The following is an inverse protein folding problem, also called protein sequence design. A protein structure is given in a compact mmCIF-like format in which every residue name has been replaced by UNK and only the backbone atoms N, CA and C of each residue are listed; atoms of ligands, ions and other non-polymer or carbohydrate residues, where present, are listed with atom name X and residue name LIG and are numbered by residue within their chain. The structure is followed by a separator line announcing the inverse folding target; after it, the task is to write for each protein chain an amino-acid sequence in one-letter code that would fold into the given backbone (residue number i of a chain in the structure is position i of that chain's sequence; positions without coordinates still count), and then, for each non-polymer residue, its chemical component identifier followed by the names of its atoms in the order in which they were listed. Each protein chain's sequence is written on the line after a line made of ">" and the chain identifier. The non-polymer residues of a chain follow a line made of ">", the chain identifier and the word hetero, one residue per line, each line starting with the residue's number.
data_IF_299225474439
#
_entry.id   IF_299225474439
#
_cell.length_a   1.000
_cell.length_b   1.000
_cell.length_c   1.000
_cell.angle_alpha   90.00
_cell.angle_beta   90.00
_cell.angle_gamma   90.00
#
_symmetry.space_group_name_H-M   'P 1'
#
loop_
_entity.id
_entity.type
_entity.pdbx_description
1 polymer ?
#
# COMPACT_ATOMS: atom_id res chain seq x y z
N UNK A 1 3.15 1.26 6.83
CA UNK A 1 3.57 2.75 5.54
C UNK A 1 4.95 3.58 6.67
N UNK A 2 4.42 3.53 7.73
CA UNK A 2 5.32 4.73 8.53
C UNK A 2 6.40 4.53 8.47
N UNK A 3 7.32 3.30 8.27
CA UNK A 3 8.47 2.92 8.08
C UNK A 3 9.21 3.07 6.66
N UNK A 4 8.89 3.34 5.87
CA UNK A 4 9.60 3.48 4.51
C UNK A 4 9.69 4.69 4.51
N UNK A 5 8.80 6.14 5.46
CA UNK A 5 8.59 7.06 5.35
C UNK A 5 10.26 7.94 6.24
N UNK A 6 10.62 7.03 6.68
CA UNK A 6 11.86 6.98 7.80
C UNK A 6 13.42 7.34 6.89
N UNK A 7 13.67 6.69 6.15
CA UNK A 7 14.42 6.48 5.04
C UNK A 7 15.06 7.74 4.48
N UNK A 8 14.05 8.42 4.74
CA UNK A 8 13.95 10.13 3.79
C UNK A 8 14.10 10.95 4.75
N UNK A 9 13.52 10.98 5.61
CA UNK A 9 13.55 11.56 7.07
C UNK A 9 14.91 12.02 7.86
N UNK A 10 15.99 10.91 8.23
CA UNK A 10 17.27 11.24 9.14
C UNK A 10 18.18 11.46 7.95
N UNK A 11 18.57 12.84 7.58
CA UNK A 11 19.66 13.48 7.84
C UNK A 11 19.71 15.18 7.76
N UNK A 12 20.01 15.85 9.32
CA UNK A 12 19.43 17.15 9.48
C UNK A 12 18.83 17.47 9.32
N UNK A 13 17.65 17.58 10.31
CA UNK A 13 16.11 17.91 10.96
C UNK A 13 16.34 19.62 10.65
N UNK A 14 15.77 20.66 10.16
CA UNK A 14 15.62 21.80 10.17
C UNK A 14 14.37 21.97 11.18
N UNK A 15 15.15 23.16 12.28
CA UNK A 15 14.88 23.66 13.68
C UNK A 15 12.88 24.24 13.31
N UNK A 16 12.49 24.43 11.85
CA UNK A 16 11.73 25.06 11.44
C UNK A 16 10.02 24.64 11.76
N UNK A 17 9.23 25.07 12.38
CA UNK A 17 7.51 24.82 13.06
C UNK A 17 6.84 25.17 12.12
N UNK A 18 6.05 24.76 11.63
CA UNK A 18 4.39 25.11 10.91
C UNK A 18 3.71 25.77 11.51
N UNK A 19 3.30 27.17 11.37
CA UNK A 19 1.64 27.61 12.17
C UNK A 19 0.86 27.37 10.97
N UNK A 20 -0.19 27.17 11.69
CA UNK A 20 -1.57 27.25 10.43
C UNK A 20 -2.40 28.36 11.42
N UNK A 21 -2.68 29.03 10.18
CA UNK A 21 -3.41 30.44 10.71
C UNK A 21 -4.64 30.43 10.04
N UNK A 22 -5.49 29.41 10.76
CA UNK A 22 -6.88 29.66 10.39
C UNK A 22 -7.40 31.06 10.01
N UNK A 23 -8.28 31.56 8.85
CA UNK A 23 -8.85 32.65 8.61
C UNK A 23 -10.17 32.60 10.11
N UNK A 24 -9.90 33.34 10.75
CA UNK A 24 -11.14 33.54 11.91
C UNK A 24 -12.47 33.69 11.32
N UNK A 25 -12.50 34.25 9.94
CA UNK A 25 -13.51 35.16 8.83
C UNK A 25 -14.55 33.43 8.92
N UNK A 26 -15.70 33.75 9.16
CA UNK A 26 -16.87 32.79 8.47
C UNK A 26 -17.19 33.13 7.11
N UNK A 27 -16.13 32.63 6.11
CA UNK A 27 -16.45 33.26 4.67
C UNK A 27 -17.32 32.63 4.02
N UNK A 28 -18.10 33.11 2.98
CA UNK A 28 -18.59 32.40 2.29
C UNK A 28 -18.70 32.19 0.48
N UNK A 29 -18.38 31.53 -0.23
CA UNK A 29 -18.68 31.50 -1.33
C UNK A 29 -19.30 32.58 -1.97
N UNK A 30 -18.95 33.11 -2.62
CA UNK A 30 -19.69 34.41 -3.40
C UNK A 30 -21.77 33.65 -4.06
N UNK A 31 -21.87 32.88 -4.20
CA UNK A 31 -22.84 32.16 -4.63
C UNK A 31 -23.61 31.47 -3.21
N UNK A 32 -23.19 30.96 -2.19
CA UNK A 32 -23.93 31.45 -1.03
C UNK A 32 -24.97 31.84 -0.40
N UNK A 33 -26.19 30.51 -0.76
CA UNK A 33 -27.20 31.47 -0.37
C UNK A 33 -28.10 30.56 0.88
N UNK A 34 -27.68 30.16 1.50
CA UNK A 34 -27.66 29.54 2.52
C UNK A 34 -27.42 30.01 3.87
N UNK A 35 -28.76 30.76 4.84
CA UNK A 35 -29.07 31.41 5.69
C UNK A 35 -28.57 30.68 7.18
N UNK A 36 -28.21 29.49 7.14
CA UNK A 36 -27.84 28.60 8.12
C UNK A 36 -26.22 27.82 8.06
N UNK A 37 -25.65 28.24 6.90
CA UNK A 37 -24.32 28.12 6.44
C UNK A 37 -23.22 28.65 7.53
N UNK A 38 -22.40 27.49 8.36
CA UNK A 38 -21.61 28.06 9.50
C UNK A 38 -20.34 28.81 8.87
N UNK A 39 -20.10 28.93 7.35
CA UNK A 39 -19.03 29.11 6.60
C UNK A 39 -18.32 28.06 6.02
N UNK A 40 -19.11 28.51 4.58
CA UNK A 40 -18.87 27.79 3.35
C UNK A 40 -17.31 27.76 1.99
N UNK A 41 -16.58 28.83 2.71
CA UNK A 41 -15.50 29.24 1.98
C UNK A 41 -14.69 28.42 2.47
N UNK A 42 -13.67 27.87 1.73
CA UNK A 42 -12.38 26.76 1.93
C UNK A 42 -11.61 27.54 2.29
N UNK A 43 -11.45 28.71 3.47
CA UNK A 43 -10.17 29.71 3.90
C UNK A 43 -8.78 28.96 3.49
N UNK A 44 -8.14 30.09 2.47
CA UNK A 44 -6.98 29.65 2.26
C UNK A 44 -6.37 28.98 3.54
N UNK A 45 -5.42 27.88 3.58
CA UNK A 45 -4.77 27.69 4.42
C UNK A 45 -3.33 28.71 4.41
N UNK A 46 -3.21 29.80 5.17
CA UNK A 46 -1.99 30.53 5.34
C UNK A 46 -0.87 29.70 6.20
N UNK A 47 -0.10 29.36 5.66
CA UNK A 47 1.19 28.36 6.11
C UNK A 47 2.05 29.47 6.85
N UNK A 48 2.53 29.91 7.63
CA UNK A 48 3.96 31.00 8.32
C UNK A 48 4.62 29.59 8.97
N UNK A 49 6.35 30.01 8.58
CA UNK A 49 7.45 29.18 9.11
C UNK A 49 8.10 29.80 10.52
N UNK A 50 8.30 29.38 11.01
CA UNK A 50 9.11 29.73 12.52
C UNK A 50 10.08 29.28 12.98
N UNK A 51 11.17 29.91 13.51
CA UNK A 51 12.26 29.26 14.39
C UNK A 51 11.47 28.53 15.52
N UNK A 52 12.76 27.70 16.62
CA UNK A 52 12.47 27.40 17.20
C UNK A 52 11.47 27.96 17.97
N UNK A 53 12.54 29.34 18.67
CA UNK A 53 12.43 30.63 19.25
C UNK A 53 10.62 31.38 18.67
N UNK A 54 10.13 30.95 17.63
CA UNK A 54 9.02 31.42 17.32
C UNK A 54 9.23 32.84 16.68
N UNK A 55 10.28 32.97 16.05
CA UNK A 55 11.07 34.46 15.12
C UNK A 55 10.39 33.72 13.91
N UNK A 56 10.23 34.77 12.85
CA UNK A 56 9.96 34.47 11.37
C UNK A 56 11.16 33.59 10.65
N UNK A 57 11.22 32.66 9.98
CA UNK A 57 11.92 31.59 9.65
C UNK A 57 12.19 32.08 8.22
N UNK A 58 13.49 32.03 7.48
CA UNK A 58 13.88 31.88 6.21
C UNK A 58 12.92 30.82 5.32
N UNK A 59 12.49 31.61 4.27
CA UNK A 59 11.31 30.81 3.45
C UNK A 59 12.38 29.41 3.35
N UNK A 60 12.04 28.03 3.35
CA UNK A 60 11.98 27.02 3.24
C UNK A 60 12.63 26.50 1.77
N UNK A 61 13.43 25.74 1.47
CA UNK A 61 13.62 25.29 0.01
C UNK A 61 12.40 24.28 -0.23
N UNK A 62 12.76 23.72 -1.20
CA UNK A 62 12.01 23.25 -1.89
C UNK A 62 11.89 21.73 -1.36
N UNK A 63 13.11 21.25 -0.87
CA UNK A 63 13.56 19.86 -0.49
C UNK A 63 13.18 19.55 1.34
N UNK A 64 13.06 20.84 1.61
CA UNK A 64 12.92 21.51 2.93
C UNK A 64 11.16 21.05 3.28
N UNK A 65 10.43 21.30 2.25
CA UNK A 65 9.00 21.75 2.42
C UNK A 65 8.55 20.23 1.88
N UNK A 66 9.34 20.06 0.64
CA UNK A 66 8.94 18.67 0.43
C UNK A 66 9.14 17.27 2.02
N UNK A 67 10.23 17.45 2.52
CA UNK A 67 10.11 16.54 4.01
C UNK A 67 9.22 16.68 4.77
N UNK A 68 8.88 18.19 4.83
CA UNK A 68 7.87 18.28 5.80
C UNK A 68 6.55 17.84 5.40
N UNK A 69 5.88 17.85 3.76
CA UNK A 69 4.94 17.57 3.39
C UNK A 69 4.36 16.05 3.90
N UNK A 70 5.59 15.23 3.32
CA UNK A 70 6.17 13.52 4.00
C UNK A 70 5.83 13.29 5.34
N UNK A 71 6.43 14.51 6.17
CA UNK A 71 6.11 14.21 7.64
C UNK A 71 4.64 14.66 8.05
N UNK A 72 4.18 15.19 7.29
CA UNK A 72 2.65 15.75 7.79
C UNK A 72 1.25 14.57 7.43
N UNK A 73 1.92 14.25 6.44
CA UNK A 73 0.78 13.10 5.30
C UNK A 73 1.09 11.65 5.89
N UNK A 74 2.45 11.37 7.06
CA UNK A 74 2.59 9.94 7.76
C UNK A 74 1.90 10.46 9.11
N UNK A 75 1.51 11.65 9.69
CA UNK A 75 1.56 11.87 10.74
C UNK A 75 -0.26 11.68 10.45
N UNK A 76 -0.54 12.49 9.75
CA UNK A 76 -2.31 12.46 9.51
C UNK A 76 -2.65 10.54 9.05
N UNK A 77 -1.98 10.01 8.62
CA UNK A 77 -2.79 9.00 8.27
C UNK A 77 -4.06 8.86 7.17
N UNK A 78 -5.02 8.34 7.42
CA UNK A 78 -6.11 8.61 6.68
C UNK A 78 -6.77 9.51 6.90
N UNK A 79 -6.53 10.48 7.52
CA UNK A 79 -6.89 11.88 7.84
C UNK A 79 -6.22 13.07 7.05
N UNK A 80 -5.37 12.55 6.30
CA UNK A 80 -4.13 13.15 5.40
C UNK A 80 -5.04 14.37 4.84
N UNK A 81 -6.48 14.21 4.03
CA UNK A 81 -7.25 14.87 3.39
C UNK A 81 -8.59 15.52 4.50
N UNK A 82 -8.45 15.88 5.61
CA UNK A 82 -9.35 16.71 6.09
C UNK A 82 -8.47 17.70 6.50
N UNK A 83 -7.32 17.91 6.56
CA UNK A 83 -7.12 19.23 7.80
C UNK A 83 -6.38 20.15 5.98
N UNK A 84 -6.07 19.58 4.96
CA UNK A 84 -5.62 20.19 3.62
C UNK A 84 -3.87 20.59 4.05
N UNK A 85 -3.32 20.02 4.94
CA UNK A 85 -2.28 20.60 5.27
C UNK A 85 -1.03 20.43 4.53
N UNK A 86 -0.88 18.39 4.86
CA UNK A 86 -0.09 18.28 3.80
C UNK A 86 0.08 18.21 2.50
N UNK A 87 -1.29 18.54 1.82
CA UNK A 87 -1.57 19.41 0.04
C UNK A 87 -0.54 20.29 0.01
N UNK A 88 -1.11 20.91 0.93
CA UNK A 88 -0.78 22.83 0.72
C UNK A 88 0.55 22.88 0.96
N UNK A 89 1.42 21.77 1.35
CA UNK A 89 2.79 22.10 1.72
C UNK A 89 3.31 21.39 0.77
N UNK A 90 2.77 20.34 0.03
CA UNK A 90 3.32 19.55 -1.31
C UNK A 90 3.27 21.14 -2.18
N UNK A 91 2.30 21.80 -2.82
CA UNK A 91 1.44 22.47 -3.56
C UNK A 91 2.84 23.43 -3.53
N UNK A 92 3.04 23.97 -2.30
CA UNK A 92 4.83 25.05 -2.28
C UNK A 92 5.66 24.27 -2.56
N UNK A 93 5.83 22.61 -2.29
CA UNK A 93 6.91 22.21 -2.85
C UNK A 93 7.32 22.42 -4.40
N UNK A 94 6.15 21.84 -5.15
CA UNK A 94 6.21 21.86 -6.51
C UNK A 94 6.05 23.02 -6.77
N UNK A 95 5.32 24.22 -6.55
CA UNK A 95 5.84 25.43 -7.37
C UNK A 95 7.07 26.01 -6.77
N UNK A 96 7.93 25.48 -5.62
CA UNK A 96 9.56 25.91 -5.05
C UNK A 96 10.54 25.11 -6.31
N UNK A 97 10.05 24.07 -6.37
CA UNK A 97 10.73 22.89 -7.45
C UNK A 97 10.61 23.19 -9.10
N UNK A 98 9.16 23.62 -9.25
CA UNK A 98 8.93 24.61 -10.83
C UNK A 98 9.86 25.75 -11.02
N UNK A 99 9.96 26.62 -10.05
CA UNK A 99 10.92 27.59 -10.30
C UNK A 99 12.50 27.81 -9.89
N UNK A 100 12.75 26.18 -9.72
CA UNK A 100 14.09 25.58 -9.88
C UNK A 100 14.46 24.71 -10.73
N UNK A 101 13.70 24.38 -11.51
CA UNK A 101 12.98 23.14 -12.68
C UNK A 101 14.60 23.00 -13.16
N UNK A 102 15.11 23.40 -13.45
CA UNK A 102 16.33 22.79 -14.31
C UNK A 102 17.74 22.54 -13.26
N UNK A 103 17.32 22.52 -11.89
CA UNK A 103 18.55 22.70 -10.92
C UNK A 103 18.61 20.88 -9.77
N UNK A 104 16.90 20.86 -9.86
CA UNK A 104 16.57 19.16 -9.22
C UNK A 104 15.34 18.68 -9.97
N UNK A 105 15.79 18.25 -11.00
CA UNK A 105 14.41 17.56 -11.73
C UNK A 105 13.90 15.79 -10.75
N UNK A 106 15.10 15.37 -10.31
CA UNK A 106 14.62 14.65 -9.52
C UNK A 106 14.34 14.81 -8.17
N UNK A 107 14.86 15.77 -7.68
CA UNK A 107 13.35 16.04 -6.77
C UNK A 107 11.85 16.95 -6.55
N UNK A 108 11.87 16.97 -7.73
CA UNK A 108 10.69 17.54 -8.67
C UNK A 108 10.12 16.48 -9.15
N UNK A 109 10.51 15.18 -9.53
CA UNK A 109 9.74 14.29 -10.03
C UNK A 109 9.37 13.10 -8.60
N UNK A 110 10.43 13.20 -7.42
CA UNK A 110 9.81 12.80 -6.41
C UNK A 110 8.78 13.26 -5.92
N UNK A 111 8.94 14.22 -5.65
CA UNK A 111 7.33 15.28 -5.22
C UNK A 111 6.23 15.00 -5.66
N UNK A 112 6.28 14.92 -6.85
CA UNK A 112 5.25 14.54 -7.99
C UNK A 112 4.53 13.35 -8.01
N UNK A 113 5.26 12.39 -7.88
CA UNK A 113 5.41 10.90 -7.09
C UNK A 113 4.87 11.02 -5.68
N UNK A 114 5.45 11.34 -4.93
CA UNK A 114 4.34 11.02 -3.67
C UNK A 114 3.11 11.67 -3.16
N UNK A 115 3.02 12.85 -3.89
CA UNK A 115 2.08 14.17 -4.00
C UNK A 115 0.61 12.72 -4.60
N UNK A 116 1.22 12.51 -5.74
CA UNK A 116 0.25 11.42 -6.09
C UNK A 116 -0.49 10.38 -5.63
N UNK A 117 0.57 9.72 -5.06
CA UNK A 117 0.33 8.59 -3.87
C UNK A 117 -0.51 9.04 -2.84
N UNK A 118 -0.21 10.25 -2.61
CA UNK A 118 -0.92 10.83 -1.07
C UNK A 118 -2.38 11.30 -1.17
N UNK A 119 -2.42 11.51 -2.32
CA UNK A 119 -3.55 12.34 -2.55
C UNK A 119 -4.56 11.43 -3.57
N UNK A 120 -3.94 9.87 -4.17
CA UNK A 120 -4.23 9.53 -5.45
C UNK A 120 -4.78 10.30 -6.49
N UNK A 121 -3.73 10.74 -7.26
CA UNK A 121 -3.42 11.94 -7.93
C UNK A 121 -3.01 11.10 -9.07
N UNK A 122 -3.37 9.81 -10.03
CA UNK A 122 -2.74 9.21 -10.64
C UNK A 122 -2.03 10.20 -12.03
N UNK A 123 -2.39 11.09 -12.75
CA UNK A 123 -1.91 12.06 -13.36
C UNK A 123 -0.20 12.65 -12.73
N UNK A 124 -0.12 13.13 -11.69
CA UNK A 124 0.94 13.66 -10.83
C UNK A 124 2.39 12.52 -10.56
N UNK A 125 1.50 11.20 -10.67
CA UNK A 125 2.81 10.27 -11.10
C UNK A 125 3.43 10.02 -12.31
N UNK A 126 2.29 9.74 -12.94
CA UNK A 126 2.91 10.00 -14.71
C UNK A 126 3.26 10.92 -15.04
N UNK A 127 3.31 12.18 -14.29
CA UNK A 127 4.25 13.32 -15.02
C UNK A 127 5.13 13.01 -14.39
N UNK A 128 5.36 12.74 -13.15
CA UNK A 128 6.99 12.70 -12.25
C UNK A 128 7.83 11.42 -12.97
N UNK A 129 6.94 10.40 -12.97
CA UNK A 129 7.55 8.87 -14.17
C UNK A 129 8.34 9.87 -15.43
N UNK A 130 7.56 10.74 -15.93
CA UNK A 130 8.01 11.25 -17.36
C UNK A 130 9.23 11.99 -17.51
N UNK A 131 9.28 13.01 -15.93
CA UNK A 131 10.41 13.26 -15.89
C UNK A 131 11.55 12.42 -15.60
N UNK A 132 11.60 11.32 -14.86
CA UNK A 132 12.39 10.33 -14.86
C UNK A 132 12.77 9.62 -16.09
N UNK A 133 12.24 9.70 -16.63
CA UNK A 133 12.45 9.17 -18.36
C UNK A 133 13.13 10.27 -18.87
N UNK A 134 12.38 11.06 -18.61
CA UNK A 134 13.82 12.73 -19.46
C UNK A 134 14.77 12.30 -19.30
N UNK A 135 15.15 12.51 -17.79
CA UNK A 135 16.24 12.45 -17.24
C UNK A 135 16.92 11.42 -17.50
N UNK A 136 16.57 10.25 -17.43
CA UNK A 136 17.38 8.44 -18.44
C UNK A 136 18.30 8.78 -19.41
N UNK A 137 17.06 9.53 -20.13
CA UNK A 137 17.59 10.03 -21.76
C UNK A 137 18.24 10.81 -21.89
N UNK A 138 18.61 12.29 -21.28
CA UNK A 138 19.47 13.09 -21.40
C UNK A 138 21.14 13.41 -20.77
N UNK A 139 21.51 11.61 -20.14
CA UNK A 139 22.62 11.77 -19.82
C UNK A 139 23.38 12.57 -19.16
N UNK A 140 22.16 13.57 -18.47
CA UNK A 140 22.68 15.07 -17.25
C UNK A 140 23.48 14.20 -16.07
N UNK A 141 23.62 12.93 -16.00
CA UNK A 141 23.92 12.45 -14.76
C UNK A 141 25.72 12.63 -15.16
N UNK A 142 26.20 13.35 -15.60
CA UNK A 142 27.36 13.59 -16.78
C UNK A 142 27.39 14.34 -15.76
N UNK A 143 27.75 15.16 -14.32
CA UNK A 143 27.80 16.50 -14.17
C UNK A 143 27.17 16.99 -12.87
N UNK A 144 25.78 16.07 -12.48
CA UNK A 144 25.18 16.23 -11.41
C UNK A 144 26.21 15.11 -10.15
N UNK A 145 25.69 15.69 -8.95
CA UNK A 145 25.65 14.92 -8.02
C UNK A 145 24.63 13.81 -7.74
N UNK A 146 23.88 13.43 -8.76
CA UNK A 146 22.90 12.18 -8.80
C UNK A 146 23.60 10.83 -9.39
N UNK A 147 23.16 10.34 -8.49
CA UNK A 147 23.79 8.80 -8.79
C UNK A 147 22.90 8.10 -9.54
N UNK A 148 23.39 7.13 -10.70
CA UNK A 148 22.51 6.36 -11.75
C UNK A 148 21.72 5.20 -10.91
N UNK A 149 22.49 5.23 -9.59
CA UNK A 149 21.40 4.40 -8.65
C UNK A 149 19.84 5.27 -8.48
N UNK A 150 20.16 6.34 -7.40
CA UNK A 150 19.17 7.04 -7.29
C UNK A 150 18.16 7.23 -8.13
N UNK A 151 18.32 7.34 -9.24
CA UNK A 151 17.74 7.49 -10.68
C UNK A 151 16.86 6.43 -10.91
N UNK A 152 17.78 5.22 -11.03
CA UNK A 152 17.00 3.85 -11.25
C UNK A 152 15.81 3.72 -10.03
N UNK A 153 16.45 3.83 -8.47
CA UNK A 153 15.39 3.89 -7.56
C UNK A 153 14.40 4.60 -7.78
N UNK A 154 13.99 6.04 -8.18
CA UNK A 154 13.56 6.90 -7.99
C UNK A 154 12.36 6.48 -9.52
N UNK A 155 13.00 6.30 -10.09
CA UNK A 155 12.10 5.30 -11.51
C UNK A 155 11.52 4.17 -11.05
N UNK A 156 11.83 3.46 -10.96
CA UNK A 156 11.36 2.00 -10.71
C UNK A 156 10.19 2.47 -9.41
N UNK A 157 10.53 2.77 -8.38
CA UNK A 157 9.63 3.16 -7.72
C UNK A 157 8.31 3.89 -7.86
N UNK A 158 8.26 5.45 -8.84
CA UNK A 158 7.07 5.99 -9.57
C UNK A 158 6.56 5.17 -10.58
N UNK A 159 7.12 3.89 -11.26
CA UNK A 159 6.03 3.23 -12.15
C UNK A 159 5.59 2.10 -11.46
N UNK A 160 6.04 1.85 -9.99
CA UNK A 160 5.31 0.56 -9.48
C UNK A 160 4.04 1.51 -8.39
N UNK A 161 4.50 2.38 -7.98
CA UNK A 161 3.20 3.63 -7.64
C UNK A 161 2.06 3.68 -8.44
N UNK A 162 2.27 4.15 -9.78
CA UNK A 162 1.45 4.09 -11.02
C UNK A 162 0.63 2.67 -11.23
N UNK A 163 1.41 1.68 -11.14
CA UNK A 163 0.81 0.60 -11.53
C UNK A 163 -0.12 0.35 -10.52
N UNK A 164 0.27 0.48 -8.68
CA UNK A 164 -0.23 -0.04 -8.15
C UNK A 164 -1.66 0.86 -7.60
N UNK A 165 -1.82 1.97 -8.17
CA UNK A 165 -2.58 2.80 -8.43
C UNK A 165 -3.55 2.47 -9.34
N UNK A 166 -3.31 2.25 -10.49
CA UNK A 166 -3.96 2.00 -11.51
C UNK A 166 -4.59 0.60 -11.53
N UNK A 167 -4.20 -0.67 -10.56
CA UNK A 167 -4.45 -2.22 -10.59
C UNK A 167 -5.53 -1.81 -9.35
N UNK A 168 -5.46 -1.00 -8.26
CA UNK A 168 -6.73 -0.40 -7.14
C UNK A 168 -7.88 -0.18 -7.88
N UNK A 169 -8.02 1.02 -8.51
CA UNK A 169 -9.28 1.42 -9.59
C UNK A 169 -9.42 0.20 -9.86
N UNK A 170 -8.71 -0.40 -10.88
CA UNK A 170 -9.25 -2.15 -11.49
C UNK A 170 -9.94 -2.93 -10.50
N UNK A 171 -9.65 -3.46 -9.34
CA UNK A 171 -10.44 -3.60 -8.70
C UNK A 171 -11.46 -3.08 -7.44
N UNK A 172 -11.34 -1.84 -7.60
CA UNK A 172 -12.36 -0.96 -7.32
C UNK A 172 -13.44 -1.73 -8.13
N UNK A 173 -13.47 -1.03 -9.17
CA UNK A 173 -14.41 -1.22 -10.03
C UNK A 173 -14.83 -2.63 -10.46
N UNK A 174 -14.18 -3.63 -10.09
CA UNK A 174 -14.64 -5.04 -10.44
C UNK A 174 -15.61 -5.33 -8.68
N UNK A 175 -14.86 -4.91 -7.94
CA UNK A 175 -15.79 -4.97 -6.86
C UNK A 175 -17.03 -4.24 -6.49
N UNK A 176 -16.99 -3.68 -7.25
CA UNK A 176 -18.46 -2.81 -7.27
C UNK A 176 -19.57 -3.26 -8.18
N UNK A 177 -18.88 -3.54 -9.38
CA UNK A 177 -19.67 -4.38 -10.55
C UNK A 177 -20.25 -6.04 -10.03
N UNK A 178 -19.39 -6.30 -9.34
CA UNK A 178 -19.15 -7.56 -8.28
C UNK A 178 -20.48 -7.76 -7.60
N UNK A 179 -20.78 -7.04 -6.34
CA UNK A 179 -21.53 -6.48 -5.07
C UNK A 179 -22.47 -5.88 -5.69
N UNK A 180 -23.05 -5.06 -6.93
CA UNK A 180 -23.52 -4.68 -7.84
C UNK A 180 -25.14 -6.07 -8.35
N UNK A 181 -23.97 -7.53 -8.33
CA UNK A 181 -25.15 -8.57 -9.08
C UNK A 181 -24.95 -9.43 -7.82
N UNK A 182 -24.59 -9.55 -6.93
CA UNK A 182 -24.41 -10.60 -6.05
C UNK A 182 -25.95 -10.35 -5.35
N UNK A 183 -26.60 -9.57 -5.85
CA UNK A 183 -27.96 -9.25 -4.82
C UNK A 183 -28.77 -10.62 -5.42
N UNK A 184 -28.68 -11.55 -6.41
CA UNK A 184 -29.58 -12.64 -6.78
C UNK A 184 -27.93 -14.09 -6.34
N UNK A 185 -28.99 -15.07 -5.80
CA UNK A 185 -28.24 -15.97 -5.15
C UNK A 185 -27.05 -16.71 -6.35
N UNK A 186 -26.04 -16.91 -5.86
CA UNK A 186 -25.11 -18.14 -6.39
C UNK A 186 -24.47 -17.72 -7.85
N UNK A 187 -24.62 -16.64 -8.37
CA UNK A 187 -24.10 -16.64 -9.84
C UNK A 187 -22.58 -16.23 -9.79
N UNK A 188 -22.33 -17.85 -10.51
CA UNK A 188 -21.00 -17.48 -10.83
C UNK A 188 -20.19 -16.34 -11.77
N UNK A 189 -19.19 -15.84 -10.89
CA UNK A 189 -18.37 -14.28 -11.07
C UNK A 189 -18.38 -14.54 -13.05
N UNK A 190 -18.99 -13.46 -14.09
CA UNK A 190 -19.36 -13.60 -14.80
C UNK A 190 -17.34 -13.34 -15.49
N UNK A 191 -16.72 -14.64 -16.68
CA UNK A 191 -15.58 -14.57 -16.73
C UNK A 191 -14.92 -13.53 -17.85
N UNK A 192 -16.54 -12.37 -18.49
CA UNK A 192 -15.79 -11.38 -19.26
C UNK A 192 -15.68 -10.25 -17.68
N UNK A 193 -15.88 -10.09 -16.44
CA UNK A 193 -15.53 -9.43 -15.54
C UNK A 193 -13.79 -9.86 -15.17
N UNK A 194 -13.54 -10.82 -15.13
CA UNK A 194 -12.52 -11.39 -14.63
C UNK A 194 -11.24 -10.69 -15.71
N UNK A 195 -11.46 -10.75 -16.54
CA UNK A 195 -10.54 -10.60 -18.53
C UNK A 195 -10.11 -8.98 -17.69
N UNK A 196 -11.46 -8.32 -17.14
CA UNK A 196 -10.88 -6.54 -16.84
C UNK A 196 -9.73 -6.40 -16.06
N UNK A 197 -9.59 -7.87 -15.05
CA UNK A 197 -8.30 -7.85 -13.86
C UNK A 197 -6.87 -8.45 -14.79
N UNK A 198 -7.24 -8.74 -16.24
CA UNK A 198 -5.77 -8.98 -16.92
C UNK A 198 -4.89 -7.90 -17.35
N UNK A 199 -3.69 -8.47 -16.75
CA UNK A 199 -2.77 -7.43 -17.01
C UNK A 199 -2.39 -6.73 -18.75
N UNK A 200 -2.50 -5.56 -18.63
CA UNK A 200 -3.07 -5.32 -20.39
C UNK A 200 -1.04 -4.96 -20.77
N UNK A 201 -1.25 -5.25 -22.10
CA UNK A 201 0.07 -4.91 -22.59
C UNK A 201 0.94 -3.80 -22.14
N UNK A 202 0.33 -2.40 -21.37
CA UNK A 202 0.60 -1.64 -21.51
C UNK A 202 1.12 -1.16 -20.15
N UNK A 203 0.14 -2.46 -18.95
CA UNK A 203 0.92 -2.48 -17.64
C UNK A 203 2.37 -3.64 -17.74
N UNK A 204 2.15 -4.57 -18.65
CA UNK A 204 3.31 -5.42 -18.71
C UNK A 204 4.52 -4.85 -19.18
N UNK A 205 4.34 -3.37 -20.03
CA UNK A 205 5.57 -2.79 -20.46
C UNK A 205 5.97 -2.36 -18.89
N UNK A 206 5.58 -1.41 -18.97
CA UNK A 206 5.63 -0.96 -17.26
C UNK A 206 6.07 -1.58 -15.96
N UNK A 207 5.39 -2.67 -15.63
CA UNK A 207 6.62 -3.94 -15.25
C UNK A 207 7.83 -4.01 -16.06
N UNK A 208 7.72 -4.44 -17.11
CA UNK A 208 9.18 -5.12 -17.40
C UNK A 208 10.31 -3.78 -17.39
N UNK A 209 9.76 -2.44 -17.39
CA UNK A 209 10.82 -1.55 -17.21
C UNK A 209 10.99 -0.74 -15.63
N UNK A 210 9.81 -0.98 -14.90
CA UNK A 210 10.07 -1.19 -13.35
C UNK A 210 11.13 -1.84 -13.04
N UNK A 211 10.91 -3.36 -13.49
CA UNK A 211 12.37 -4.72 -12.84
C UNK A 211 13.75 -4.25 -13.46
N UNK A 212 13.71 -3.87 -14.42
CA UNK A 212 14.71 -3.30 -15.36
C UNK A 212 15.43 -2.42 -14.73
N UNK A 213 15.04 -1.44 -14.02
CA UNK A 213 15.77 -0.03 -13.00
C UNK A 213 15.75 -1.03 -11.98
N UNK A 214 15.25 -2.08 -11.14
CA UNK A 214 15.68 -2.45 -10.21
C UNK A 214 16.67 -3.83 -9.91
N UNK A 215 16.74 -4.32 -10.95
CA UNK A 215 17.13 -5.44 -11.19
C UNK A 215 19.28 -5.03 -11.65
N UNK A 216 19.10 -3.25 -11.99
CA UNK A 216 20.46 -2.32 -11.92
C UNK A 216 20.80 -2.49 -9.88
N UNK A 217 19.78 -1.79 -9.80
CA UNK A 217 19.69 -1.47 -8.33
C UNK A 217 20.67 -2.96 -7.61
N UNK A 218 19.75 -3.83 -7.19
CA UNK A 218 19.82 -5.04 -6.49
C UNK A 218 21.21 -6.11 -6.84
N UNK A 219 21.42 -5.72 -8.59
CA UNK A 219 23.23 -6.00 -8.82
C UNK A 219 23.83 -5.59 -8.78
N UNK A 220 23.45 -4.34 -7.85
CA UNK A 220 25.08 -2.92 -7.43
C UNK A 220 25.93 -4.16 -6.36
N UNK A 221 27.20 -3.71 -6.87
CA UNK A 221 28.44 -3.93 -5.93
C UNK A 221 28.67 -2.98 -4.80
N UNK A 222 28.37 -2.11 -4.40
CA UNK A 222 28.25 -1.32 -3.47
C UNK A 222 27.40 -1.57 -2.48
N UNK A 223 28.30 -2.30 -1.42
CA UNK A 223 27.08 -3.35 -0.08
C UNK A 223 27.32 -2.25 1.07
N UNK A 224 27.02 -1.19 0.84
CA UNK A 224 27.40 -0.41 2.32
C UNK A 224 25.74 -0.05 2.90
N UNK A 225 25.66 0.44 4.19
CA UNK A 225 24.39 0.56 4.44
C UNK A 225 23.27 1.11 3.86
N UNK A 226 23.78 1.85 3.58
CA UNK A 226 22.88 3.06 3.07
C UNK A 226 21.75 2.04 1.27
N UNK A 227 23.09 1.57 1.08
CA UNK A 227 22.39 0.81 -0.64
C UNK A 227 21.61 -0.39 -0.01
N UNK A 228 21.82 -1.18 1.07
CA UNK A 228 21.23 -2.17 1.63
C UNK A 228 20.28 -1.71 1.71
N UNK A 229 20.05 -0.89 2.41
CA UNK A 229 18.62 0.22 3.20
C UNK A 229 17.34 0.26 1.78
N UNK A 230 18.11 0.94 0.59
CA UNK A 230 17.36 1.13 -0.43
C UNK A 230 17.20 -0.35 -1.43
N UNK A 231 18.51 -0.76 -1.36
CA UNK A 231 17.31 -2.68 -2.00
C UNK A 231 16.51 -3.16 -1.55
N UNK A 232 16.36 -3.06 -0.37
CA UNK A 232 15.04 -3.56 0.45
C UNK A 232 14.05 -2.90 0.12
N UNK A 233 14.18 -1.65 0.10
CA UNK A 233 12.98 -0.91 -0.10
C UNK A 233 12.74 -1.49 -1.83
N UNK A 234 13.31 -0.84 -2.46
CA UNK A 234 13.08 -2.13 -3.63
C UNK A 234 12.07 -2.95 -3.76
N UNK A 235 12.45 -4.25 -2.92
CA UNK A 235 12.27 -5.93 -3.13
C UNK A 235 10.48 -5.50 -2.04
N UNK A 236 10.42 -4.65 -1.28
CA UNK A 236 9.03 -4.34 -0.01
C UNK A 236 8.43 -3.67 -1.65
N UNK A 237 8.49 -3.04 -2.48
CA UNK A 237 7.98 -2.30 -3.10
C UNK A 237 7.40 -3.20 -4.79
N UNK A 238 8.34 -3.63 -5.02
CA UNK A 238 7.77 -5.16 -5.73
C UNK A 238 6.77 -6.35 -5.21
N UNK A 239 7.30 -6.67 -4.04
CA UNK A 239 6.36 -7.30 -2.85
C UNK A 239 5.17 -6.72 -2.74
N UNK A 240 4.91 -5.58 -2.94
CA UNK A 240 3.53 -4.94 -2.70
C UNK A 240 2.74 -4.93 -4.42
N UNK A 241 3.15 -4.62 -5.14
CA UNK A 241 2.61 -4.56 -6.65
C UNK A 241 2.16 -6.22 -6.86
N UNK A 242 3.44 -7.38 -6.13
CA UNK A 242 3.10 -8.44 -6.55
C UNK A 242 2.09 -9.35 -5.65
N UNK A 243 1.86 -8.59 -4.33
CA UNK A 243 0.42 -9.04 -3.42
C UNK A 243 -0.95 -8.49 -4.27
N UNK A 244 -1.67 -7.42 -5.02
CA UNK A 244 -2.51 -6.93 -5.84
C UNK A 244 -2.31 -8.32 -7.03
N UNK A 245 -1.55 -8.99 -7.42
CA UNK A 245 -2.22 -9.92 -8.70
C UNK A 245 -2.00 -11.36 -8.20
N UNK A 246 -3.28 -11.27 -7.36
CA UNK A 246 -4.35 -12.61 -6.94
C UNK A 246 -4.79 -13.37 -7.63
N UNK A 247 -5.26 -13.25 -9.27
CA UNK A 247 -5.75 -14.19 -9.94
C UNK A 247 -4.91 -15.37 -10.59
N UNK A 248 -5.46 -16.04 -10.93
CA UNK A 248 -4.30 -17.59 -11.20
C UNK A 248 -3.90 -17.52 -12.87
N UNK A 249 -4.45 -16.03 -13.47
CA UNK A 249 -3.97 -16.38 -14.61
C UNK A 249 -2.72 -14.50 -14.52
N UNK A 250 -2.56 -14.54 -13.12
CA UNK A 250 -1.07 -13.55 -13.01
C UNK A 250 -0.50 -14.47 -12.44
N UNK A 251 0.24 -15.48 -12.57
CA UNK A 251 1.67 -16.57 -12.17
C UNK A 251 2.80 -15.63 -12.92
N UNK A 252 2.59 -16.28 -14.14
CA UNK A 252 3.91 -15.26 -14.87
C UNK A 252 3.94 -13.74 -14.94
N UNK A 253 3.27 -13.17 -14.29
CA UNK A 253 3.55 -11.38 -13.87
C UNK A 253 4.21 -11.58 -12.54
N UNK A 254 3.42 -12.54 -11.70
CA UNK A 254 4.18 -12.71 -10.37
C UNK A 254 5.35 -12.91 -9.77
N UNK A 255 5.70 -14.39 -10.93
CA UNK A 255 7.44 -14.54 -10.79
C UNK A 255 7.94 -13.02 -11.51
N UNK A 256 7.53 -12.63 -12.54
CA UNK A 256 8.50 -11.79 -13.30
C UNK A 256 8.76 -10.91 -12.15
N UNK A 257 7.71 -10.12 -11.71
CA UNK A 257 7.88 -8.92 -10.41
C UNK A 257 8.88 -9.62 -8.87
N UNK A 258 8.34 -10.70 -8.39
CA UNK A 258 9.01 -10.72 -7.34
C UNK A 258 10.47 -12.06 -7.19
N UNK A 259 10.96 -12.14 -8.85
CA UNK A 259 11.81 -12.92 -9.30
C UNK A 259 13.45 -12.16 -8.70
N UNK A 260 13.34 -10.69 -8.97
CA UNK A 260 14.88 -10.05 -8.47
C UNK A 260 14.69 -9.48 -6.96
N UNK A 261 13.60 -9.55 -5.94
CA UNK A 261 13.46 -9.08 -4.61
C UNK A 261 14.12 -10.61 -4.35
N UNK A 262 13.39 -11.90 -4.42
CA UNK A 262 13.68 -13.22 -4.02
C UNK A 262 15.23 -13.36 -4.03
N UNK A 263 15.62 -13.22 -5.50
CA UNK A 263 17.00 -12.95 -5.38
C UNK A 263 17.79 -12.66 -4.85
N UNK A 264 17.77 -11.26 -4.34
CA UNK A 264 18.92 -10.38 -3.89
C UNK A 264 18.54 -10.96 -2.02
N UNK A 265 17.32 -10.72 -1.72
CA UNK A 265 17.83 -10.88 -0.25
C UNK A 265 18.10 -12.58 0.20
N UNK A 266 18.37 -13.59 -0.75
CA UNK A 266 19.21 -14.85 -0.70
C UNK A 266 20.58 -14.66 -0.65
N UNK A 267 21.11 -13.19 -0.94
CA UNK A 267 22.84 -12.44 -0.88
C UNK A 267 22.64 -11.71 -0.07
N UNK A 268 21.80 -11.21 1.03
CA UNK A 268 21.69 -10.41 2.02
C UNK A 268 22.14 -10.78 3.24
N UNK A 269 23.23 -10.55 3.48
CA UNK A 269 24.54 -10.92 4.93
C UNK A 269 23.09 -10.48 6.47
N UNK A 270 23.52 -11.10 6.80
CA UNK A 270 22.82 -11.36 8.15
C UNK A 270 21.52 -11.28 8.43
N UNK A 271 20.86 -11.65 6.92
CA UNK A 271 19.50 -11.45 7.17
C UNK A 271 18.74 -12.19 8.38
N UNK A 272 18.87 -13.76 8.48
CA UNK A 272 18.43 -14.46 10.35
C UNK A 272 18.04 -13.07 11.28
N UNK A 273 18.73 -12.05 11.21
CA UNK A 273 18.77 -10.46 11.74
C UNK A 273 17.91 -9.57 11.51
N UNK A 274 17.65 -9.59 10.17
CA UNK A 274 16.97 -8.64 9.60
C UNK A 274 15.39 -8.72 9.72
N UNK A 275 14.63 -8.37 10.98
CA UNK A 275 13.15 -8.55 10.58
C UNK A 275 12.46 -7.89 9.18
N UNK A 276 13.05 -7.10 9.08
CA UNK A 276 12.15 -6.23 7.45
C UNK A 276 12.59 -7.21 6.41
N UNK A 277 13.92 -7.63 6.37
CA UNK A 277 14.20 -8.76 4.85
C UNK A 277 13.49 -9.86 5.02
N UNK A 278 13.40 -10.37 6.64
CA UNK A 278 12.55 -11.66 6.40
C UNK A 278 11.53 -11.75 6.45
N UNK A 279 10.50 -10.67 6.53
CA UNK A 279 9.24 -10.35 6.73
C UNK A 279 8.64 -9.79 5.03
N UNK A 280 9.52 -9.55 3.65
CA UNK A 280 9.57 -9.12 2.62
C UNK A 280 10.32 -10.56 1.95
N UNK A 281 10.91 -11.72 2.25
CA UNK A 281 11.18 -12.74 1.86
C UNK A 281 10.30 -13.91 1.69
N UNK A 282 9.49 -13.65 3.56
CA UNK A 282 8.49 -14.51 3.58
C UNK A 282 7.18 -14.31 2.57
N UNK A 283 6.75 -12.80 2.66
CA UNK A 283 5.72 -12.13 1.71
C UNK A 283 5.94 -12.64 0.75
N UNK A 284 7.23 -12.50 -0.24
CA UNK A 284 7.39 -12.81 -1.62
C UNK A 284 7.25 -14.27 -2.15
N UNK A 285 7.60 -14.93 -0.71
CA UNK A 285 7.62 -16.61 -1.09
C UNK A 285 5.79 -17.29 -1.54
N UNK A 286 5.41 -16.21 -0.37
CA UNK A 286 3.51 -16.46 0.04
C UNK A 286 2.98 -16.24 -1.25
N UNK A 287 3.28 -14.95 -1.73
CA UNK A 287 2.84 -14.25 -2.71
C UNK A 287 2.82 -15.48 -3.89
N UNK A 288 3.94 -15.54 -4.42
CA UNK A 288 4.35 -16.39 -5.42
C UNK A 288 3.73 -17.90 -5.47
N UNK A 289 3.51 -18.46 -4.38
CA UNK A 289 2.56 -19.80 -3.70
C UNK A 289 1.23 -19.75 -4.24
N UNK A 290 0.68 -18.79 -3.55
CA UNK A 290 -0.57 -17.98 -3.90
C UNK A 290 -1.11 -18.18 -5.12
N UNK A 291 0.00 -17.29 -5.76
CA UNK A 291 -0.72 -17.28 -7.35
C UNK A 291 -0.47 -18.32 -8.11
N UNK A 292 0.60 -19.60 -7.64
CA UNK A 292 0.41 -21.30 -8.36
C UNK A 292 0.32 -21.87 -7.26
N UNK A 293 -0.88 -22.53 -6.84
CA UNK A 293 -1.23 -23.15 -5.83
C UNK A 293 -0.84 -25.01 -6.28
N UNK A 294 -1.07 -25.39 -7.63
CA UNK A 294 -0.92 -26.46 -7.73
C UNK A 294 0.68 -26.35 -8.02
N UNK A 295 1.75 -25.87 -7.93
CA UNK A 295 2.89 -25.96 -8.54
C UNK A 295 3.64 -26.50 -8.11
N UNK A 296 4.80 -27.23 -8.65
CA UNK A 296 5.42 -28.17 -7.97
C UNK A 296 6.40 -27.24 -6.81
N UNK A 297 6.65 -28.25 -5.75
CA UNK A 297 6.79 -27.88 -4.39
C UNK A 297 6.42 -26.47 -3.59
N UNK A 298 5.33 -26.30 -3.50
CA UNK A 298 4.77 -25.27 -3.22
C UNK A 298 4.50 -25.47 -2.05
N UNK A 299 4.05 -26.16 -1.47
CA UNK A 299 4.18 -26.81 0.28
C UNK A 299 5.25 -25.77 0.65
N UNK A 300 6.47 -26.63 0.04
CA UNK A 300 7.90 -26.47 0.77
C UNK A 300 7.79 -25.30 0.72
N UNK A 301 7.45 -24.33 -0.43
CA UNK A 301 7.91 -22.66 -0.34
C UNK A 301 6.86 -21.76 0.86
N UNK A 302 5.82 -22.24 0.91
CA UNK A 302 4.36 -21.89 2.22
C UNK A 302 5.90 -22.52 3.48
N UNK A 303 6.03 -23.31 3.78
CA UNK A 303 6.53 -23.93 5.10
C UNK A 303 8.14 -23.12 5.40
N UNK A 304 8.68 -22.55 4.03
CA UNK A 304 9.99 -21.58 4.00
C UNK A 304 9.08 -20.18 3.99
N UNK A 305 8.45 -20.03 3.90
CA UNK A 305 7.75 -18.37 4.24
C UNK A 305 7.30 -18.27 5.59
N UNK A 306 6.39 -19.23 5.81
CA UNK A 306 6.36 -19.77 7.67
C UNK A 306 7.06 -19.68 8.56
N UNK A 307 8.89 -20.20 8.23
CA UNK A 307 9.98 -20.34 9.03
C UNK A 307 10.26 -18.54 9.18
N UNK A 308 10.21 -18.07 7.87
CA UNK A 308 10.79 -16.70 7.58
C UNK A 308 10.02 -15.48 8.40
N UNK A 309 8.57 -15.39 8.37
CA UNK A 309 7.90 -15.06 8.69
C UNK A 309 7.76 -15.09 10.20
N UNK A 310 8.03 -16.28 10.79
CA UNK A 310 7.74 -16.64 12.72
C UNK A 310 9.00 -15.91 13.19
N UNK A 311 10.03 -16.02 12.36
CA UNK A 311 11.34 -15.23 12.44
C UNK A 311 11.24 -13.58 12.41
N UNK A 312 10.91 -13.07 11.78
CA UNK A 312 10.56 -12.13 11.84
C UNK A 312 9.39 -11.33 13.04
N UNK A 313 8.83 -11.83 13.04
CA UNK A 313 7.84 -11.50 14.28
C UNK A 313 8.40 -11.88 15.60
N UNK A 314 9.45 -12.79 15.94
CA UNK A 314 10.08 -13.34 16.55
C UNK A 314 10.90 -12.46 17.25
N UNK A 315 11.86 -11.55 16.58
CA UNK A 315 12.50 -10.51 16.12
C UNK A 315 12.21 -9.18 16.70
N UNK A 316 10.80 -8.82 16.60
CA UNK A 316 10.27 -7.84 17.07
C UNK A 316 9.31 -7.81 18.34
N UNK A 317 9.99 -7.89 19.33
CA UNK A 317 9.52 -8.51 20.59
C UNK A 317 8.82 -7.19 21.25
N UNK A 318 8.64 -6.26 21.39
CA UNK A 318 8.57 -5.42 22.07
C UNK A 318 6.81 -4.66 21.51
N UNK A 319 6.65 -4.91 20.06
CA UNK A 319 5.15 -5.03 18.92
C UNK A 319 5.23 -5.90 18.17
N UNK A 320 4.04 -6.60 18.25
CA UNK A 320 4.11 -7.50 16.81
C UNK A 320 3.64 -7.03 15.87
N UNK A 321 4.43 -7.03 15.04
CA UNK A 321 4.02 -6.72 13.65
C UNK A 321 2.88 -7.43 13.04
N UNK A 322 1.71 -6.62 12.86
CA UNK A 322 0.30 -7.76 12.93
C UNK A 322 0.42 -7.60 11.65
N UNK A 323 0.76 -6.95 10.35
CA UNK A 323 0.94 -7.19 8.79
C UNK A 323 1.55 -9.07 9.02
N UNK A 324 2.58 -8.90 9.85
CA UNK A 324 3.74 -10.23 9.43
C UNK A 324 2.42 -11.25 10.43
N UNK A 325 1.52 -11.12 11.21
CA UNK A 325 0.47 -12.13 11.61
C UNK A 325 -0.64 -12.94 11.14
N UNK A 326 -0.90 -11.54 10.52
CA UNK A 326 -2.16 -11.67 9.67
C UNK A 326 -1.66 -12.45 7.97
N UNK A 327 -0.34 -12.38 7.70
CA UNK A 327 0.22 -13.14 6.38
C UNK A 327 0.68 -14.39 6.90
N UNK A 328 0.96 -14.84 8.21
CA UNK A 328 1.48 -16.02 8.89
C UNK A 328 -0.12 -16.98 8.51
N UNK A 329 -1.42 -16.53 8.93
CA UNK A 329 -2.56 -16.67 9.18
C UNK A 329 -2.85 -16.98 7.83
N UNK A 330 -2.78 -16.01 6.47
CA UNK A 330 -2.65 -16.84 5.33
C UNK A 330 -1.82 -17.84 4.97
N UNK A 331 -0.53 -17.98 5.13
CA UNK A 331 0.59 -19.24 4.98
C UNK A 331 -0.46 -19.88 5.17
N UNK A 332 -0.65 -20.21 6.75
CA UNK A 332 -1.38 -21.45 7.50
C UNK A 332 -2.60 -21.94 6.54
N UNK A 333 -3.99 -20.59 6.66
CA UNK A 333 -5.12 -21.23 5.61
C UNK A 333 -4.07 -22.19 4.34
N UNK A 334 -3.40 -21.36 3.33
CA UNK A 334 -2.73 -22.16 2.07
C UNK A 334 -2.17 -23.47 2.17
N UNK A 335 -1.50 -23.51 3.37
CA UNK A 335 -0.88 -24.60 3.68
C UNK A 335 -2.11 -25.64 3.78
N UNK A 336 -3.37 -25.58 4.58
CA UNK A 336 -4.14 -26.47 5.34
C UNK A 336 -4.36 -26.96 3.87
N UNK A 337 -4.62 -26.04 2.82
CA UNK A 337 -5.51 -26.32 1.37
C UNK A 337 -4.09 -27.57 0.03
N UNK A 338 -3.24 -27.44 0.81
CA UNK A 338 -2.11 -28.26 0.38
C UNK A 338 -2.00 -29.90 1.03
N UNK A 339 -1.77 -29.55 2.22
CA UNK A 339 -1.54 -31.27 3.27
C UNK A 339 -3.11 -32.24 2.85
N UNK A 340 -2.33 -33.18 3.07
CA UNK A 340 -3.61 -34.43 2.92
C UNK A 340 -4.01 -35.14 4.10
N UNK A 341 -3.06 -34.60 5.29
CA UNK A 341 -3.30 -35.65 6.33
C UNK A 341 -4.21 -34.47 7.19
N UNK A 342 -5.36 -35.26 7.57
CA UNK A 342 -6.60 -34.43 8.28
C UNK A 342 -6.69 -33.83 9.33
N UNK A 343 -5.58 -34.20 10.17
CA UNK A 343 -5.61 -33.75 11.85
C UNK A 343 -4.35 -32.29 11.04
N UNK A 344 -3.66 -32.35 10.45
CA UNK A 344 -2.31 -31.33 10.19
C UNK A 344 -3.17 -30.39 9.20
N UNK A 345 -4.07 -30.62 8.51
CA UNK A 345 -5.15 -29.40 8.06
C UNK A 345 -5.94 -29.17 8.85
N UNK A 346 -6.70 -29.93 10.02
CA UNK A 346 -7.07 -28.76 11.12
C UNK A 346 -6.41 -27.93 11.47
N UNK A 347 -5.51 -28.89 12.02
CA UNK A 347 -4.37 -27.75 12.76
C UNK A 347 -4.39 -26.50 12.10
N UNK A 348 -3.67 -26.64 10.68
CA UNK A 348 -3.07 -25.29 10.39
C UNK A 348 -4.37 -24.23 9.79
N UNK A 349 -5.54 -25.13 9.48
CA UNK A 349 -6.43 -24.37 9.19
C UNK A 349 -7.18 -23.24 10.81
N UNK A 350 -7.16 -24.12 12.29
CA UNK A 350 -7.19 -23.21 13.52
C UNK A 350 -5.95 -22.25 13.56
N UNK A 351 -5.15 -22.51 13.40
CA UNK A 351 -4.01 -21.91 13.69
C UNK A 351 -4.02 -20.95 12.14
N UNK A 352 -4.59 -20.28 11.26
CA UNK A 352 -4.71 -19.44 10.90
C UNK A 352 -5.79 -18.71 11.10
N UNK A 353 -7.44 -19.31 11.72
CA UNK A 353 -8.36 -18.59 12.39
C UNK A 353 -7.58 -17.36 13.63
N UNK A 354 -6.61 -18.29 14.23
CA UNK A 354 -5.97 -17.36 15.70
C UNK A 354 -5.37 -16.66 15.23
N UNK A 355 -4.68 -16.39 14.39
CA UNK A 355 -4.11 -15.70 13.74
C UNK A 355 -4.94 -14.36 13.17
N UNK A 356 -5.58 -14.89 12.45
CA UNK A 356 -6.51 -13.69 11.51
C UNK A 356 -7.37 -12.79 13.50
N UNK A 357 -7.93 -13.51 14.47
CA UNK A 357 -8.86 -13.25 15.38
C UNK A 357 -7.54 -12.20 16.39
N UNK A 358 -6.52 -12.30 16.34
CA UNK A 358 -5.25 -11.36 17.06
C UNK A 358 -5.31 -10.60 16.27
N UNK A 359 -5.18 -10.55 14.97
CA UNK A 359 -5.09 -9.20 14.01
C UNK A 359 -6.39 -7.95 14.32
N UNK A 360 -7.36 -8.95 14.61
CA UNK A 360 -8.63 -7.87 14.45
C UNK A 360 -8.90 -7.29 16.06
N UNK A 361 -8.57 -8.08 17.07
CA UNK A 361 -8.24 -7.85 18.28
C UNK A 361 -7.14 -6.65 18.55
N UNK A 362 -6.00 -6.84 17.88
CA UNK A 362 -5.09 -5.73 18.22
C UNK A 362 -5.20 -4.99 17.18
N UNK A 363 -5.95 -4.73 16.02
CA UNK A 363 -6.14 -3.36 15.09
C UNK A 363 -6.43 -1.87 16.09
N UNK A 364 -6.19 -0.79 15.65
CA UNK A 364 -6.59 0.35 15.59
C UNK A 364 -7.51 0.62 14.83
N UNK A 365 -7.24 0.24 13.67
CA UNK A 365 -8.77 0.61 12.68
C UNK A 365 -9.46 -1.00 12.56
N UNK A 366 -10.66 -0.74 12.08
CA UNK A 366 -11.67 -1.98 11.60
C UNK A 366 -11.28 -2.49 10.81
N UNK A 367 -10.89 -3.71 10.19
CA UNK A 367 -10.71 -4.35 9.09
C UNK A 367 -11.85 -5.28 8.87
N UNK A 368 -13.12 -4.37 8.10
CA UNK A 368 -14.59 -5.20 8.15
C UNK A 368 -14.10 -6.77 7.07
N UNK A 369 -13.13 -6.66 6.02
CA UNK A 369 -12.78 -7.43 5.02
C UNK A 369 -12.43 -8.55 5.94
N UNK A 370 -11.30 -8.36 6.40
CA UNK A 370 -10.76 -9.54 7.57
C UNK A 370 -11.80 -9.81 8.88
N UNK A 371 -12.81 -9.15 9.37
CA UNK A 371 -13.64 -9.72 9.96
C UNK A 371 -14.95 -10.70 9.65
N UNK A 372 -15.13 -10.31 8.23
CA UNK A 372 -16.33 -11.01 7.59
C UNK A 372 -15.69 -12.05 7.31
N UNK A 373 -14.43 -12.49 6.85
CA UNK A 373 -13.47 -13.52 6.67
C UNK A 373 -13.58 -14.48 7.63
N UNK A 374 -13.08 -14.10 9.09
CA UNK A 374 -13.26 -15.00 10.29
C UNK A 374 -14.49 -15.31 10.48
N UNK A 375 -15.74 -14.47 10.18
CA UNK A 375 -17.07 -14.72 10.09
C UNK A 375 -17.50 -16.41 9.37
N UNK A 376 -17.17 -16.26 8.28
CA UNK A 376 -17.55 -17.54 7.47
C UNK A 376 -16.60 -18.12 7.77
N UNK A 377 -15.10 -18.31 7.79
CA UNK A 377 -14.47 -19.22 8.59
C UNK A 377 -15.03 -20.24 9.98
N UNK A 378 -15.11 -19.13 11.11
CA UNK A 378 -15.30 -19.34 12.34
C UNK A 378 -16.34 -20.26 12.41
N UNK A 379 -17.66 -19.71 11.40
CA UNK A 379 -19.07 -20.47 11.43
C UNK A 379 -20.01 -20.39 12.87
N UNK A 380 -19.49 -19.16 12.73
CA UNK A 380 -20.74 -18.44 13.94
C UNK A 380 -22.05 -17.75 13.09
N UNK A 381 -22.95 -18.79 12.68
CA UNK A 381 -23.80 -18.85 11.75
C UNK A 381 -24.68 -17.70 12.75
N UNK A 382 -25.40 -16.75 11.47
CA UNK A 382 -26.83 -15.97 12.30
C UNK A 382 -27.87 -16.79 12.84
N UNK A 383 -27.63 -17.28 14.20
CA UNK A 383 -28.88 -17.77 15.29
C UNK A 383 -29.69 -17.22 15.65
N UNK A 384 -29.81 -15.84 15.41
CA UNK A 384 -31.02 -14.96 16.31
C UNK A 384 -31.99 -14.05 15.03
N UNK A 385 -32.21 -15.20 13.98
CA UNK A 385 -33.80 -14.71 13.82
C UNK A 385 -34.29 -15.59 14.26
N UNK A 386 -35.01 -15.29 15.10
CA UNK A 386 -36.71 -15.33 15.78
C UNK A 386 -37.42 -15.72 14.77
N UNK A 387 -37.80 -16.69 14.34
CA UNK A 387 -39.16 -16.92 13.77
C UNK A 387 -39.66 -16.61 14.66
N UNK A 388 -40.39 -15.58 14.78
CA UNK A 388 -41.91 -15.67 15.41
C UNK A 388 -43.02 -16.24 14.88
N UNK A 389 -43.08 -17.49 14.97
CA UNK A 389 -43.99 -18.76 14.81
C UNK A 389 -45.89 -17.58 15.17
N UNK A 390 -45.93 -16.66 14.63
CA UNK A 390 -47.09 -15.75 15.05
C UNK A 390 -48.18 -17.31 14.48
N UNK A 391 -48.22 -18.31 15.35
CA UNK A 391 -49.71 -19.33 15.56
C UNK A 391 -51.11 -17.68 15.89
N UNK A 392 -51.83 -17.31 15.53
CA UNK A 392 -52.50 -16.97 14.97
C UNK A 392 -53.99 -17.28 14.55
N UNK A 393 -54.75 -18.00 15.39
CA UNK A 393 -55.96 -18.12 14.61
C UNK A 393 -56.68 -19.32 13.62
N UNK A 394 -56.97 -20.31 14.05
CA UNK A 394 -57.74 -20.89 13.78
C UNK A 394 -59.27 -20.43 14.68
N UNK A 395 -59.89 -19.95 13.86
CA UNK A 395 -61.59 -19.92 13.97
C UNK A 395 -62.27 -20.22 13.28
N UNK A 396 -63.33 -21.26 13.20
CA UNK A 396 -63.94 -21.94 12.85
C UNK A 396 -65.18 -21.25 12.14
N UNK A 397 -65.90 -21.23 10.89
CA UNK A 397 -67.00 -21.69 10.06
C UNK A 397 -67.47 -21.87 8.68
N UNK A 398 -68.24 -23.00 8.85
CA UNK A 398 -69.35 -23.84 8.26
C UNK A 398 -69.41 -23.56 6.82
N UNK A 399 -69.06 -24.06 6.31
CA UNK A 399 -70.21 -24.46 5.54
C UNK A 399 -70.07 -26.26 4.53
N UNK A 400 -71.20 -26.90 5.46
CA UNK A 400 -72.61 -27.68 4.29
C UNK A 400 -72.86 -28.35 5.55
N UNK A 401 -74.17 -28.32 5.70
CA UNK A 401 -75.77 -29.09 5.58
C UNK A 401 -77.19 -28.23 5.90
#
# INVERSE_FOLDING_TARGET
>A
MKRTVESLVNESGSSKRIKVVKSDSQNHAPDCSDPDCDGCDVGEIELTFTNEDGTPADKPTALELFRMAMSEAASEGSKANENGMAKRIFDMALEAYDKEKDQDQLGYAQCLIEFGRYFDVLESVKEGVEVLRGLEKSNSVEGSKLTKTELYIAKGRGILVQLQMERAKKIEIFEEINGENESDEEEEIDPSLLKKLEVSKQERKLVDEAVACFDIVLSGKDHDEGHEKQALLCCNDLRQYGEQLDMPFHVDIVRIVLKPALTYLQTVKDLDSNAFALKILGSCLFYQARADPQGDGVQAQIETALEKLNKAKSANSEDQDLEVVELIGHCKMLLSTLLTEEDDILEQYQEAIDCFKLVLEQSDEPNHKLAEMVQLLDGEDDDEIEEDEDEQDEDDEDNSS
#
